data_IF_561044172145
#
_entry.id   IF_561044172145
#
_cell.length_a   1.000
_cell.length_b   1.000
_cell.length_c   1.000
_cell.angle_alpha   90.00
_cell.angle_beta   90.00
_cell.angle_gamma   90.00
#
_symmetry.space_group_name_H-M   'P 1'
#
loop_
_entity.id
_entity.type
_entity.pdbx_description
1 polymer ?
#
# COMPACT_ATOMS: atom_id res chain seq x y z
N UNK A 1 76.39 -7.22 20.30
CA UNK A 1 76.31 -8.77 19.87
C UNK A 1 75.24 -9.22 20.94
N UNK A 2 73.81 -9.48 20.55
CA UNK A 2 72.70 -9.67 19.45
C UNK A 2 71.93 -9.13 19.38
N UNK A 3 71.08 -8.19 18.93
CA UNK A 3 69.77 -8.95 17.88
C UNK A 3 69.14 -8.86 18.24
N UNK A 4 67.47 -8.03 17.92
CA UNK A 4 66.80 -8.02 18.18
C UNK A 4 65.63 -9.29 16.88
N UNK A 5 64.28 -8.74 17.63
CA UNK A 5 63.68 -10.33 16.78
C UNK A 5 62.52 -10.72 17.75
N UNK A 6 60.65 -10.14 17.49
CA UNK A 6 60.43 -9.85 17.02
C UNK A 6 59.12 -9.96 17.66
N UNK A 7 58.18 -8.98 17.82
CA UNK A 7 56.56 -8.84 18.42
C UNK A 7 55.75 -9.09 17.19
N UNK A 8 55.22 -10.86 17.23
CA UNK A 8 54.29 -10.98 16.41
C UNK A 8 52.94 -10.76 17.11
N UNK A 9 52.52 -9.53 16.48
CA UNK A 9 51.41 -9.43 16.63
C UNK A 9 50.30 -10.13 16.06
N UNK A 10 49.93 -10.80 16.62
CA UNK A 10 48.27 -11.54 16.09
C UNK A 10 47.15 -10.33 15.62
N UNK A 11 47.33 -10.25 14.52
CA UNK A 11 45.87 -9.54 14.61
C UNK A 11 44.74 -10.14 14.33
N UNK A 12 44.15 -10.66 16.34
CA UNK A 12 42.81 -10.41 16.43
C UNK A 12 41.84 -9.71 15.26
N UNK A 13 41.54 -9.98 14.44
CA UNK A 13 40.36 -9.57 13.78
C UNK A 13 39.27 -9.54 14.95
N UNK A 14 39.32 -8.52 15.54
CA UNK A 14 38.07 -8.14 16.37
C UNK A 14 36.48 -7.96 15.44
N UNK A 15 36.18 -9.27 15.19
CA UNK A 15 34.75 -8.90 14.46
C UNK A 15 34.37 -8.60 15.97
N UNK A 16 33.67 -7.59 15.79
CA UNK A 16 32.66 -6.90 16.51
C UNK A 16 31.38 -7.79 16.38
N UNK A 17 31.68 -8.48 17.31
CA UNK A 17 30.12 -9.13 17.38
C UNK A 17 28.72 -8.86 18.57
N UNK A 18 27.99 -8.33 17.14
CA UNK A 18 27.65 -7.30 18.27
C UNK A 18 26.47 -8.31 19.25
N UNK A 19 26.01 -7.52 20.14
CA UNK A 19 25.05 -8.24 21.41
C UNK A 19 23.91 -9.42 21.03
N UNK A 20 23.89 -10.82 21.14
CA UNK A 20 22.78 -11.34 20.36
C UNK A 20 21.28 -10.55 20.45
N UNK A 21 20.93 -9.97 21.65
CA UNK A 21 20.02 -9.43 21.69
C UNK A 21 19.74 -7.82 20.70
N UNK A 22 20.95 -7.30 20.30
CA UNK A 22 20.62 -6.39 19.01
C UNK A 22 20.28 -6.64 17.69
N UNK A 23 21.23 -8.06 17.53
CA UNK A 23 21.58 -8.60 16.45
C UNK A 23 19.67 -8.96 16.18
N UNK A 24 19.20 -9.84 17.21
CA UNK A 24 17.80 -10.37 17.00
C UNK A 24 17.12 -9.18 17.09
N UNK A 25 16.91 -8.18 17.37
CA UNK A 25 15.75 -7.00 17.29
C UNK A 25 15.92 -6.25 16.06
N UNK A 26 17.17 -6.40 15.34
CA UNK A 26 17.55 -6.31 14.08
C UNK A 26 17.00 -6.96 12.64
N UNK A 27 17.36 -8.43 13.41
CA UNK A 27 16.56 -9.60 12.48
C UNK A 27 14.69 -9.38 12.36
N UNK A 28 14.30 -9.05 13.60
CA UNK A 28 13.11 -9.19 13.97
C UNK A 28 12.21 -7.99 12.90
N UNK A 29 13.01 -6.74 12.94
CA UNK A 29 12.71 -5.67 11.87
C UNK A 29 12.56 -6.28 10.36
N UNK A 30 13.16 -6.75 9.98
CA UNK A 30 13.32 -7.07 8.26
C UNK A 30 12.92 -7.81 8.39
N UNK A 31 12.41 -9.02 8.98
CA UNK A 31 11.44 -10.14 9.34
C UNK A 31 9.73 -9.32 9.18
N UNK A 32 9.77 -8.64 10.42
CA UNK A 32 8.27 -7.53 9.93
C UNK A 32 8.15 -6.65 9.08
N UNK A 33 9.19 -6.11 7.96
CA UNK A 33 9.27 -5.65 7.13
C UNK A 33 9.04 -6.54 5.40
N UNK A 34 9.76 -7.61 5.63
CA UNK A 34 9.04 -9.02 4.61
C UNK A 34 7.84 -9.57 4.63
N UNK A 35 7.59 -9.76 6.24
CA UNK A 35 5.96 -10.16 6.24
C UNK A 35 4.67 -9.33 5.75
N UNK A 36 5.27 -7.75 6.18
CA UNK A 36 4.33 -6.97 6.15
C UNK A 36 4.38 -6.61 4.21
N UNK A 37 5.08 -6.62 3.47
CA UNK A 37 5.14 -7.10 2.12
C UNK A 37 4.66 -8.16 1.41
N UNK A 38 5.16 -9.13 2.14
CA UNK A 38 3.85 -10.52 1.35
C UNK A 38 2.81 -10.03 1.82
N UNK A 39 2.17 -9.90 2.94
CA UNK A 39 0.51 -9.61 3.29
C UNK A 39 0.01 -8.48 2.15
N UNK A 40 1.03 -7.66 1.93
CA UNK A 40 0.44 -6.29 1.08
C UNK A 40 0.10 -6.77 -0.40
N UNK A 41 1.53 -7.80 -0.99
CA UNK A 41 1.37 -8.52 -1.92
C UNK A 41 0.39 -9.57 -2.16
N UNK A 42 0.06 -10.72 -1.27
CA UNK A 42 -1.38 -11.41 -0.99
C UNK A 42 -2.51 -11.26 -1.42
N UNK A 43 -2.36 -9.86 -0.16
CA UNK A 43 -3.78 -8.88 -0.09
C UNK A 43 -4.23 -8.41 -1.61
N UNK A 44 -3.24 -7.45 -2.77
CA UNK A 44 -3.65 -7.43 -3.97
C UNK A 44 -3.90 -8.04 -4.91
N UNK A 45 -3.07 -9.16 -5.10
CA UNK A 45 -3.35 -10.34 -5.55
C UNK A 45 -4.62 -11.36 -5.23
N UNK A 46 -5.33 -11.16 -4.14
CA UNK A 46 -6.60 -11.69 -3.10
C UNK A 46 -6.32 -13.32 -3.39
N UNK A 47 -4.92 -13.52 -2.66
CA UNK A 47 -4.46 -14.91 -3.03
C UNK A 47 -4.58 -15.61 -0.99
N UNK A 48 -5.55 -15.94 -1.43
CA UNK A 48 -6.14 -16.65 0.67
C UNK A 48 -5.03 -17.26 1.17
N UNK A 49 -4.91 -18.58 0.62
CA UNK A 49 -3.74 -19.76 1.39
C UNK A 49 -2.48 -18.74 1.75
N UNK A 50 -2.09 -18.44 0.75
CA UNK A 50 -0.59 -17.62 0.94
C UNK A 50 -0.98 -15.81 2.16
N UNK A 51 -1.77 -15.16 1.97
CA UNK A 51 -1.91 -14.12 2.60
C UNK A 51 -2.65 -14.82 4.44
N UNK A 52 -3.30 -16.20 4.66
CA UNK A 52 -3.72 -16.38 6.35
C UNK A 52 -2.03 -17.08 6.83
N UNK A 53 -1.09 -17.73 5.82
CA UNK A 53 0.38 -18.09 6.18
C UNK A 53 1.21 -16.87 6.60
N UNK A 54 0.84 -15.64 6.37
CA UNK A 54 1.45 -14.55 6.08
C UNK A 54 0.94 -13.62 7.53
N UNK A 55 -0.37 -13.85 7.46
CA UNK A 55 -0.98 -13.05 8.76
C UNK A 55 -0.71 -13.63 10.20
N UNK A 56 -0.78 -15.35 10.08
CA UNK A 56 0.06 -16.18 11.47
C UNK A 56 1.03 -15.74 11.93
N UNK A 57 2.09 -15.29 10.80
CA UNK A 57 3.61 -15.09 11.33
C UNK A 57 3.86 -13.79 11.60
N UNK A 58 2.72 -12.69 11.07
CA UNK A 58 2.51 -11.58 11.53
C UNK A 58 2.05 -11.39 12.60
N UNK A 59 1.42 -12.29 13.45
CA UNK A 59 0.25 -11.80 14.23
C UNK A 59 1.37 -12.09 15.43
N UNK A 60 2.31 -13.48 15.37
CA UNK A 60 3.01 -14.21 15.87
C UNK A 60 4.63 -13.26 16.07
N UNK A 61 4.81 -12.64 15.14
CA UNK A 61 5.81 -11.57 15.37
C UNK A 61 5.48 -10.12 16.58
N UNK A 62 4.41 -9.62 15.82
CA UNK A 62 4.13 -8.68 16.62
C UNK A 62 3.27 -8.65 17.88
N UNK A 63 2.58 -9.94 18.61
CA UNK A 63 2.62 -10.23 19.63
C UNK A 63 3.91 -10.45 20.73
N UNK A 64 4.96 -10.47 20.01
CA UNK A 64 6.26 -10.66 20.69
C UNK A 64 6.96 -9.43 20.73
N UNK A 65 5.97 -8.42 20.66
CA UNK A 65 7.13 -7.13 20.95
C UNK A 65 6.40 -6.17 22.11
N UNK A 66 7.29 -6.23 23.12
CA UNK A 66 7.22 -5.10 23.79
C UNK A 66 6.30 -4.13 23.97
N UNK A 67 7.00 -3.25 22.74
CA UNK A 67 6.89 -2.18 22.16
C UNK A 67 6.73 -2.31 20.86
N UNK A 68 6.15 -1.07 20.15
CA UNK A 68 6.19 -0.99 18.74
C UNK A 68 7.04 0.13 18.80
N UNK A 69 8.41 0.06 18.11
CA UNK A 69 9.31 1.15 17.57
C UNK A 69 8.85 1.93 16.70
N UNK A 70 9.21 3.45 17.28
CA UNK A 70 8.18 4.53 16.54
C UNK A 70 8.59 3.96 14.53
N UNK A 71 9.70 3.59 14.17
CA UNK A 71 9.97 3.69 12.62
C UNK A 71 8.86 2.63 12.39
N UNK A 72 8.49 1.75 12.97
CA UNK A 72 8.01 0.43 12.20
C UNK A 72 6.68 0.64 12.71
N UNK A 73 6.18 1.67 13.43
CA UNK A 73 4.32 1.96 13.89
C UNK A 73 3.97 1.51 12.02
N UNK A 74 3.94 2.10 11.56
CA UNK A 74 3.33 2.34 10.21
C UNK A 74 2.76 0.99 9.66
N UNK A 75 4.41 -0.04 9.64
CA UNK A 75 4.28 -1.11 9.24
C UNK A 75 3.38 -2.57 10.48
N UNK A 76 3.56 -2.14 11.51
CA UNK A 76 2.82 -2.91 12.42
C UNK A 76 1.07 -2.30 11.93
N UNK A 77 0.69 -0.95 11.97
CA UNK A 77 -0.62 -1.16 11.96
C UNK A 77 -0.85 -1.31 10.59
N UNK A 78 -0.21 -1.39 9.35
CA UNK A 78 -0.77 -2.00 8.04
C UNK A 78 -0.93 -3.49 8.35
N UNK A 79 -0.03 -4.20 8.81
CA UNK A 79 -0.35 -5.60 8.77
C UNK A 79 -1.51 -5.58 9.94
N UNK A 80 -2.00 -4.91 11.04
CA UNK A 80 -2.84 -5.26 11.70
C UNK A 80 -4.05 -4.82 11.07
N UNK A 81 -4.29 -3.89 10.49
CA UNK A 81 -5.13 -3.33 9.18
C UNK A 81 -5.85 -4.31 7.93
N UNK A 82 -4.37 -4.86 7.36
CA UNK A 82 -4.76 -5.87 6.31
C UNK A 82 -5.74 -7.63 6.41
N UNK A 83 -5.06 -7.96 8.21
CA UNK A 83 -5.39 -8.98 8.46
C UNK A 83 -6.72 -8.83 8.78
N UNK A 84 -7.12 -7.51 9.58
CA UNK A 84 -8.30 -7.50 10.58
C UNK A 84 -9.49 -7.15 8.77
N UNK A 85 -9.51 -6.32 8.04
CA UNK A 85 -10.00 -6.47 6.84
C UNK A 85 -10.21 -7.43 6.18
N UNK A 86 -9.60 -8.39 6.00
CA UNK A 86 -9.41 -9.76 5.07
C UNK A 86 -11.00 -10.59 6.14
N UNK A 87 -10.56 -10.52 7.52
CA UNK A 87 -11.69 -11.18 8.21
C UNK A 87 -12.86 -10.43 8.52
N UNK A 88 -12.96 -9.13 7.54
CA UNK A 88 -14.21 -8.19 8.27
C UNK A 88 -15.35 -8.83 7.96
N UNK A 89 -15.72 -9.69 7.13
CA UNK A 89 -17.34 -9.96 7.20
C UNK A 89 -17.48 -11.61 8.09
N UNK A 90 -16.61 -11.93 8.87
CA UNK A 90 -16.69 -12.92 9.83
C UNK A 90 -16.59 -12.34 11.23
N UNK A 91 -17.93 -12.21 11.46
CA UNK A 91 -18.24 -11.66 12.36
C UNK A 91 -18.42 -12.42 14.06
N UNK A 92 -17.59 -13.94 13.75
CA UNK A 92 -17.95 -14.48 14.82
C UNK A 92 -16.25 -14.55 15.44
N UNK A 93 -15.12 -13.53 14.48
CA UNK A 93 -13.81 -13.73 14.57
C UNK A 93 -13.39 -12.42 15.52
N UNK A 94 -12.68 -12.48 16.37
CA UNK A 94 -12.32 -11.51 17.48
C UNK A 94 -11.05 -11.18 17.47
N UNK A 95 -10.29 -9.55 17.66
CA UNK A 95 -9.56 -9.43 17.50
C UNK A 95 -8.48 -8.54 18.88
N UNK A 96 -9.88 -8.44 19.70
CA UNK A 96 -9.50 -7.39 20.77
C UNK A 96 -10.06 -7.92 22.00
N UNK A 97 -10.02 -7.84 23.60
CA UNK A 97 -10.45 -8.03 24.39
C UNK A 97 -11.78 -8.20 24.58
N UNK A 98 -12.39 -7.25 24.07
CA UNK A 98 -14.04 -6.73 23.85
C UNK A 98 -14.40 -7.63 23.17
N UNK A 99 -14.95 -8.75 22.88
CA UNK A 99 -15.71 -9.72 22.35
C UNK A 99 -17.04 -8.76 21.16
N UNK A 100 -17.12 -7.75 21.93
CA UNK A 100 -18.32 -6.66 21.03
C UNK A 100 -17.46 -6.09 19.76
N UNK A 101 -16.35 -5.97 20.05
CA UNK A 101 -15.27 -5.47 18.63
C UNK A 101 -15.24 -6.16 17.85
N UNK A 102 -16.00 -5.91 16.17
CA UNK A 102 -15.87 -6.58 15.24
C UNK A 102 -14.70 -6.60 14.65
N UNK A 103 -14.00 -7.18 14.00
CA UNK A 103 -12.94 -7.05 13.10
C UNK A 103 -13.02 -5.92 12.18
N UNK A 104 -13.98 -5.33 11.53
CA UNK A 104 -13.66 -3.84 10.92
C UNK A 104 -13.83 -2.92 11.92
N UNK A 105 -14.39 -2.49 12.70
CA UNK A 105 -13.90 -1.62 14.25
C UNK A 105 -12.47 -1.80 14.58
N UNK A 106 -12.54 -2.85 14.76
CA UNK A 106 -11.35 -2.84 15.29
C UNK A 106 -9.77 -2.71 14.22
N UNK A 107 -10.01 -2.48 12.51
CA UNK A 107 -9.51 -2.05 11.85
C UNK A 107 -9.68 -0.73 11.43
N UNK A 108 -10.67 -0.12 12.25
CA UNK A 108 -10.80 1.22 12.09
C UNK A 108 -9.98 1.64 13.14
N UNK A 109 -9.82 1.32 14.30
CA UNK A 109 -8.91 1.76 15.20
C UNK A 109 -7.32 1.92 15.13
N UNK A 110 -6.85 0.95 14.20
CA UNK A 110 -5.70 0.69 14.11
C UNK A 110 -5.54 1.44 13.00
N UNK A 111 -6.42 1.80 11.73
CA UNK A 111 -6.49 2.71 10.84
C UNK A 111 -6.29 4.38 11.08
N UNK A 112 -6.74 4.69 12.20
CA UNK A 112 -6.83 5.88 13.22
C UNK A 112 -5.25 6.31 13.66
N UNK A 113 -5.02 5.08 13.93
CA UNK A 113 -3.73 5.18 14.78
C UNK A 113 -2.44 5.53 13.33
N UNK A 114 -3.09 4.74 12.50
CA UNK A 114 -1.86 4.67 10.90
C UNK A 114 -1.76 6.93 10.52
N UNK A 115 -3.53 7.11 10.33
CA UNK A 115 -3.50 8.45 10.14
C UNK A 115 -3.03 9.57 10.96
N UNK A 116 -2.70 9.19 12.17
CA UNK A 116 -2.07 10.35 12.82
C UNK A 116 -0.28 10.47 12.42
N UNK A 117 0.62 9.27 12.13
CA UNK A 117 1.62 9.20 11.77
C UNK A 117 1.76 9.21 10.21
N UNK A 118 0.82 9.39 9.48
CA UNK A 118 0.62 10.50 7.80
C UNK A 118 0.05 11.32 7.68
N UNK A 119 0.61 13.04 7.05
CA UNK A 119 -0.18 13.97 6.72
C UNK A 119 -0.53 13.82 5.54
N UNK A 120 -0.14 12.74 4.60
CA UNK A 120 0.38 12.96 2.98
C UNK A 120 -0.95 13.11 2.26
N UNK A 121 -1.50 12.00 2.81
CA UNK A 121 -2.70 10.87 2.30
C UNK A 121 -4.18 11.42 2.39
N UNK A 122 -4.84 12.71 2.93
CA UNK A 122 -5.54 13.24 3.45
C UNK A 122 -6.83 13.04 3.13
N UNK A 123 -6.99 13.15 1.96
CA UNK A 123 -8.26 12.35 0.95
C UNK A 123 -8.14 10.94 0.88
N UNK A 124 -7.36 10.05 0.86
CA UNK A 124 -7.23 9.22 0.37
C UNK A 124 -7.72 8.00 1.92
N UNK A 125 -6.64 8.39 2.90
CA UNK A 125 -7.14 8.47 4.31
C UNK A 125 -8.63 8.88 5.15
N UNK A 126 -9.37 9.78 4.36
CA UNK A 126 -10.80 10.38 4.73
C UNK A 126 -11.80 9.23 3.72
N UNK A 127 -11.01 8.66 2.44
CA UNK A 127 -11.94 7.93 1.99
C UNK A 127 -12.12 6.92 2.71
N UNK A 128 -10.51 5.85 2.87
CA UNK A 128 -11.23 4.71 3.53
C UNK A 128 -11.68 4.55 5.05
N UNK A 129 -11.09 5.91 5.83
CA UNK A 129 -12.03 5.62 6.85
C UNK A 129 -12.96 5.87 6.60
N UNK A 130 -13.83 6.67 5.98
CA UNK A 130 -15.37 6.70 6.08
C UNK A 130 -15.84 5.03 5.58
N UNK A 131 -15.25 4.40 4.29
CA UNK A 131 -15.34 3.28 4.10
C UNK A 131 -15.58 2.10 4.95
N UNK A 132 -14.57 2.40 6.07
CA UNK A 132 -14.34 1.06 7.02
C UNK A 132 -15.78 1.62 8.13
N UNK A 133 -15.70 2.83 8.40
CA UNK A 133 -17.45 2.95 9.04
C UNK A 133 -18.18 2.42 8.74
N UNK A 134 -18.45 2.75 7.32
CA UNK A 134 -19.90 2.40 6.53
C UNK A 134 -19.95 0.55 6.39
N UNK A 135 -18.70 0.06 6.52
CA UNK A 135 -18.81 -1.44 6.25
C UNK A 135 -18.65 -2.10 7.64
N UNK A 136 -18.55 -1.08 8.27
CA UNK A 136 -18.67 -2.14 9.58
C UNK A 136 -19.76 -2.34 10.33
N UNK A 137 -21.01 -1.16 9.81
CA UNK A 137 -22.49 -1.45 9.95
C UNK A 137 -23.18 -2.39 8.53
N UNK A 138 -22.16 -2.11 7.14
CA UNK A 138 -22.83 -2.63 6.35
C UNK A 138 -22.95 -4.35 6.54
N UNK A 139 -21.69 -4.78 7.42
CA UNK A 139 -21.30 -5.82 7.76
C UNK A 139 -22.91 -7.09 8.55
N UNK A 140 -22.86 -6.32 9.12
CA UNK A 140 -24.50 -6.65 10.50
C UNK A 140 -25.48 -6.30 9.86
N UNK A 141 -25.72 -5.35 9.06
CA UNK A 141 -26.78 -5.11 8.62
C UNK A 141 -27.14 -6.97 7.57
N UNK A 142 -26.23 -6.95 6.76
CA UNK A 142 -26.56 -7.94 5.70
C UNK A 142 -26.51 -9.23 6.80
N UNK A 143 -25.95 -9.38 7.39
CA UNK A 143 -26.01 -10.48 8.51
C UNK A 143 -27.32 -10.30 9.37
N UNK A 144 -28.19 -9.86 9.05
CA UNK A 144 -29.74 -9.22 9.70
C UNK A 144 -28.93 -9.23 11.09
N UNK A 145 -28.07 -9.00 11.89
CA UNK A 145 -27.54 -8.55 13.10
C UNK A 145 -28.08 -6.95 13.18
N UNK A 146 -29.76 -6.30 13.12
CA UNK A 146 -29.84 -5.19 13.36
C UNK A 146 -29.72 -4.51 14.63
N UNK A 147 -29.14 -5.71 15.92
CA UNK A 147 -29.54 -4.94 16.53
C UNK A 147 -27.91 -4.36 17.38
N UNK A 148 -26.81 -5.15 16.77
CA UNK A 148 -25.40 -5.20 17.02
C UNK A 148 -25.34 -4.19 15.78
N UNK A 149 -25.85 -4.07 14.60
CA UNK A 149 -25.18 -3.04 14.03
C UNK A 149 -25.98 -1.74 14.67
N UNK A 150 -26.90 -1.56 15.47
CA UNK A 150 -27.17 -0.07 16.23
C UNK A 150 -25.75 0.10 17.15
N UNK A 151 -25.77 -0.74 17.89
CA UNK A 151 -25.01 -0.44 19.00
C UNK A 151 -23.13 -0.47 18.33
N UNK A 152 -22.55 -0.82 16.78
CA UNK A 152 -21.92 -0.50 16.18
C UNK A 152 -22.01 0.98 16.10
N UNK A 153 -22.79 1.22 15.70
CA UNK A 153 -23.26 2.91 15.57
C UNK A 153 -22.60 3.22 16.43
N UNK A 154 -23.15 3.20 17.26
CA UNK A 154 -23.29 4.08 19.18
C UNK A 154 -21.82 4.05 19.52
N UNK A 155 -20.92 3.21 19.31
CA UNK A 155 -19.54 3.18 19.31
C UNK A 155 -18.34 3.62 18.60
N UNK A 156 -19.24 3.67 16.78
CA UNK A 156 -18.21 3.91 16.08
C UNK A 156 -18.26 5.53 16.01
N UNK A 157 -19.31 5.90 16.35
CA UNK A 157 -19.44 7.77 16.39
C UNK A 157 -19.91 8.24 17.73
N UNK A 158 -18.57 8.27 18.54
CA UNK A 158 -19.46 9.31 19.60
C UNK A 158 -18.97 10.66 19.53
N UNK A 159 -19.70 11.10 19.90
CA UNK A 159 -20.24 12.78 19.79
C UNK A 159 -19.30 14.06 19.42
N UNK A 160 -18.92 13.58 18.08
CA UNK A 160 -18.56 13.75 17.13
C UNK A 160 -19.69 14.73 15.99
N UNK A 161 -19.32 16.21 15.88
CA UNK A 161 -20.15 17.20 15.24
C UNK A 161 -19.97 16.56 13.89
N UNK A 162 -18.67 16.13 13.24
CA UNK A 162 -18.38 16.28 12.04
C UNK A 162 -18.93 15.01 11.40
N UNK A 163 -19.17 14.03 12.36
CA UNK A 163 -20.05 12.52 11.77
C UNK A 163 -21.31 12.21 11.77
N UNK A 164 -22.44 13.13 12.40
CA UNK A 164 -23.44 13.63 12.48
C UNK A 164 -24.34 13.18 11.37
N UNK A 165 -23.97 13.89 10.18
CA UNK A 165 -24.64 13.46 8.87
C UNK A 165 -24.83 12.03 8.31
N UNK A 166 -23.63 11.40 8.59
CA UNK A 166 -23.31 10.05 8.26
C UNK A 166 -24.14 8.97 9.46
N UNK A 167 -23.95 9.32 10.73
CA UNK A 167 -24.81 8.57 11.91
C UNK A 167 -25.95 8.48 11.49
N UNK A 168 -26.34 9.62 11.71
CA UNK A 168 -28.08 9.97 10.88
C UNK A 168 -28.76 9.23 9.84
N UNK A 169 -27.71 9.37 8.81
CA UNK A 169 -28.01 8.36 7.46
C UNK A 169 -28.17 6.86 7.92
N UNK A 170 -26.81 6.29 8.40
CA UNK A 170 -26.77 4.74 8.53
C UNK A 170 -27.51 4.46 10.04
N UNK A 171 -28.20 5.55 10.90
CA UNK A 171 -29.42 5.01 11.80
C UNK A 171 -30.60 4.87 11.17
N UNK A 172 -30.57 5.56 10.28
CA UNK A 172 -31.99 5.66 9.26
C UNK A 172 -32.22 4.24 8.46
N UNK A 173 -30.90 3.59 8.14
CA UNK A 173 -30.92 2.94 6.93
C UNK A 173 -31.22 1.18 8.00
N UNK A 174 -30.58 1.29 9.60
CA UNK A 174 -30.90 0.43 10.30
C UNK A 174 -32.37 -0.02 10.45
N UNK A 175 -32.38 1.30 11.03
CA UNK A 175 -34.14 1.33 11.36
C UNK A 175 -34.99 0.92 9.82
N UNK A 176 -34.75 0.51 8.30
CA UNK A 176 -35.27 0.03 7.81
C UNK A 176 -34.95 -0.89 7.13
N UNK A 177 -34.05 -1.58 7.90
CA UNK A 177 -33.90 -3.03 8.11
C UNK A 177 -33.61 -3.67 6.76
N UNK A 178 -32.98 -2.51 5.82
CA UNK A 178 -33.01 -3.00 4.29
C UNK A 178 -31.25 -2.97 3.57
N UNK A 179 -30.56 -4.21 3.74
CA UNK A 179 -29.14 -3.39 3.84
C UNK A 179 -28.85 -3.50 2.00
N UNK A 180 -29.43 -3.56 1.08
CA UNK A 180 -29.08 -3.39 0.09
C UNK A 180 -29.91 -2.05 -0.61
N UNK A 181 -29.77 -0.89 0.34
CA UNK A 181 -30.07 0.42 -0.39
C UNK A 181 -28.94 0.97 -0.83
N UNK A 182 -29.23 2.11 -2.02
CA UNK A 182 -28.96 2.46 -2.81
C UNK A 182 -27.20 2.85 -2.37
N UNK A 183 -27.47 3.35 -0.96
CA UNK A 183 -25.94 3.77 -0.35
C UNK A 183 -25.11 2.81 -0.22
N UNK A 184 -25.36 1.90 0.75
CA UNK A 184 -24.67 0.42 0.82
C UNK A 184 -23.71 0.01 0.35
N UNK A 185 -24.42 0.18 -1.35
CA UNK A 185 -24.52 -0.26 -2.23
C UNK A 185 -23.03 0.12 -3.21
N UNK A 186 -23.36 1.81 -3.03
CA UNK A 186 -22.29 2.27 -3.52
C UNK A 186 -20.77 2.79 -2.75
N UNK A 187 -21.03 2.56 -1.18
CA UNK A 187 -20.05 2.70 -0.61
C UNK A 187 -19.72 0.74 -0.36
N UNK A 188 -19.59 -0.32 -1.32
CA UNK A 188 -19.30 -1.26 -0.90
C UNK A 188 -17.82 -1.70 -0.33
N UNK A 189 -18.31 -3.34 -0.05
CA UNK A 189 -16.84 -3.97 0.57
C UNK A 189 -15.62 -3.64 -0.26
N UNK A 190 -16.22 -4.27 -1.84
CA UNK A 190 -15.08 -4.13 -2.89
C UNK A 190 -14.40 -2.77 -3.43
N UNK A 191 -15.39 -1.37 -2.98
CA UNK A 191 -14.81 -0.48 -3.02
C UNK A 191 -14.05 -0.22 -1.95
N UNK A 192 -13.85 -0.64 -0.97
CA UNK A 192 -12.69 -0.36 0.15
C UNK A 192 -11.97 -1.13 0.02
N UNK A 193 -12.03 -2.46 -0.15
CA UNK A 193 -10.38 -3.59 -0.67
C UNK A 193 -9.70 -2.96 -1.70
N UNK A 194 -10.36 -1.98 -3.38
CA UNK A 194 -9.93 -1.43 -3.93
C UNK A 194 -9.44 0.04 -3.56
N UNK A 195 -9.82 1.10 -2.34
CA UNK A 195 -9.00 2.07 -2.49
C UNK A 195 -8.00 1.59 -1.05
N UNK A 196 -7.60 0.07 -0.41
CA UNK A 196 -6.61 -0.09 0.89
C UNK A 196 -5.90 -0.39 -0.28
N UNK A 197 -6.00 -1.22 -1.60
CA UNK A 197 -4.91 -1.77 -2.39
C UNK A 197 -4.59 -0.45 -3.13
N UNK A 198 -5.06 0.70 -3.42
CA UNK A 198 -4.14 2.07 -3.78
C UNK A 198 -2.95 2.29 -2.40
N UNK A 199 -3.90 2.32 -1.29
CA UNK A 199 -3.03 2.44 -0.76
C UNK A 199 -1.70 1.84 -0.32
N UNK A 200 -1.32 0.30 -0.47
CA UNK A 200 -0.39 -0.09 -0.40
C UNK A 200 0.50 -0.34 -1.55
N UNK A 201 -0.29 0.21 -2.61
CA UNK A 201 0.80 0.97 -3.56
C UNK A 201 2.04 1.93 -3.63
N UNK A 202 0.95 3.16 -2.72
CA UNK A 202 1.52 4.31 -2.02
C UNK A 202 3.07 4.08 -0.78
N UNK A 203 2.63 3.18 -0.11
CA UNK A 203 3.03 2.65 1.04
C UNK A 203 4.88 1.98 0.47
N UNK A 204 4.16 0.93 -0.67
CA UNK A 204 5.29 -0.39 -0.61
C UNK A 204 6.03 0.82 -1.58
N UNK A 205 5.99 2.13 -2.72
CA UNK A 205 6.98 2.56 -3.04
C UNK A 205 7.34 3.41 -2.07
N UNK A 206 7.12 3.83 -1.05
CA UNK A 206 7.31 4.72 -0.24
C UNK A 206 8.40 4.43 0.41
N UNK A 207 8.52 3.27 1.34
CA UNK A 207 9.10 2.50 2.13
C UNK A 207 10.22 1.76 1.49
N UNK A 208 10.68 1.51 0.07
CA UNK A 208 11.84 1.02 -0.54
C UNK A 208 11.43 -0.52 -0.39
N UNK A 209 12.83 -1.32 -1.09
CA UNK A 209 12.53 -2.25 -1.03
C UNK A 209 13.82 -2.39 0.45
N UNK A 210 12.82 -3.76 1.49
CA UNK A 210 13.80 -4.69 2.59
C UNK A 210 14.78 -4.98 2.17
N UNK A 211 15.59 -5.36 2.83
CA UNK A 211 16.87 -5.73 3.03
C UNK A 211 16.86 -7.24 2.59
N UNK A 212 16.05 -7.95 3.69
CA UNK A 212 15.78 -9.22 3.22
C UNK A 212 14.89 -9.78 1.73
N UNK A 213 14.03 -8.99 1.50
CA UNK A 213 13.74 -9.30 0.00
C UNK A 213 14.88 -8.57 -1.31
N UNK A 214 15.89 -7.56 -0.90
CA UNK A 214 16.56 -7.71 -1.97
C UNK A 214 17.76 -8.83 -1.74
N UNK A 215 18.28 -9.61 -0.50
CA UNK A 215 19.42 -10.47 -0.54
C UNK A 215 18.13 -11.71 -0.89
N UNK A 216 17.07 -11.58 -0.26
CA UNK A 216 16.30 -13.27 -1.57
C UNK A 216 16.18 -13.37 -2.46
N UNK A 217 16.05 -11.75 -3.21
CA UNK A 217 16.11 -11.96 -4.66
C UNK A 217 17.28 -11.92 -6.07
N UNK A 218 18.36 -11.65 -5.22
CA UNK A 218 19.92 -12.18 -5.54
C UNK A 218 20.14 -13.59 -5.50
N UNK A 219 19.51 -14.05 -4.29
CA UNK A 219 19.96 -15.45 -4.45
C UNK A 219 18.90 -16.54 -5.51
N UNK A 220 17.46 -15.71 -5.35
CA UNK A 220 16.89 -16.69 -6.53
C UNK A 220 17.40 -16.23 -8.29
N UNK A 221 18.42 -15.02 -8.55
CA UNK A 221 18.71 -15.04 -9.43
C UNK A 221 20.09 -15.97 -9.49
N UNK A 222 20.73 -15.87 -8.36
CA UNK A 222 22.13 -17.12 -8.48
C UNK A 222 21.75 -18.33 -8.59
N UNK A 223 20.51 -18.70 -8.41
CA UNK A 223 20.14 -19.99 -8.40
C UNK A 223 19.08 -20.32 -9.40
N UNK A 224 19.04 -19.50 -10.49
CA UNK A 224 18.47 -19.66 -11.48
C UNK A 224 16.89 -20.05 -11.50
N UNK A 225 16.68 -19.60 -10.42
CA UNK A 225 14.79 -20.03 -10.03
C UNK A 225 14.32 -19.02 -10.44
N UNK A 226 14.31 -17.91 -11.30
CA UNK A 226 13.75 -16.66 -11.93
C UNK A 226 14.20 -16.31 -13.27
N UNK A 227 14.09 -16.96 -13.94
CA UNK A 227 14.48 -16.02 -15.65
C UNK A 227 12.92 -15.90 -15.66
N UNK A 228 11.78 -14.95 -15.50
CA UNK A 228 11.02 -14.29 -16.31
C UNK A 228 12.06 -12.88 -16.20
N UNK A 229 12.44 -12.44 -17.60
CA UNK A 229 13.27 -10.93 -17.43
C UNK A 229 12.32 -10.01 -17.38
N UNK A 230 12.31 -8.97 -16.92
CA UNK A 230 11.88 -7.57 -16.27
C UNK A 230 13.36 -6.81 -16.80
N UNK A 231 13.46 -5.37 -17.26
CA UNK A 231 14.97 -4.68 -17.76
C UNK A 231 15.33 -3.70 -16.28
N UNK A 232 15.77 -4.31 -15.47
CA UNK A 232 16.73 -3.06 -14.46
C UNK A 232 16.95 -1.87 -15.43
N UNK A 233 16.24 -1.13 -14.48
CA UNK A 233 17.19 0.37 -14.27
C UNK A 233 17.35 0.94 -13.10
N UNK A 234 17.91 0.50 -12.02
CA UNK A 234 18.23 1.36 -10.99
C UNK A 234 19.70 2.43 -11.29
N UNK A 235 19.42 3.67 -11.57
CA UNK A 235 20.50 4.85 -11.47
C UNK A 235 20.37 5.60 -10.43
N UNK A 236 21.39 5.42 -9.23
CA UNK A 236 21.57 6.43 -8.29
C UNK A 236 22.09 7.23 -8.84
N UNK A 237 21.57 8.73 -8.36
CA UNK A 237 22.04 10.44 -8.66
C UNK A 237 20.97 11.05 -7.44
N UNK A 238 22.15 11.30 -6.41
CA UNK A 238 22.02 12.56 -5.57
C UNK A 238 20.99 13.42 -5.20
N UNK A 239 20.41 14.02 -3.74
CA UNK A 239 19.68 14.95 -3.51
C UNK A 239 20.52 16.68 -3.93
N UNK A 240 20.02 17.37 -4.43
CA UNK A 240 19.91 18.75 -3.41
C UNK A 240 18.63 19.28 -3.79
N UNK A 241 18.66 20.33 -2.75
CA UNK A 241 16.79 20.68 -2.30
C UNK A 241 17.45 22.45 -2.97
N UNK A 242 16.10 23.21 -3.37
CA UNK A 242 16.20 24.56 -3.17
C UNK A 242 14.30 25.22 -3.36
N UNK A 243 14.10 25.56 -2.88
CA UNK A 243 12.94 26.37 -2.25
C UNK A 243 12.56 27.72 -3.05
N UNK A 244 11.24 27.59 -3.74
CA UNK A 244 10.24 28.22 -3.24
C UNK A 244 9.43 28.90 -4.26
N UNK A 245 8.26 29.69 -3.47
CA UNK A 245 6.92 30.07 -3.57
C UNK A 245 5.82 29.68 -4.90
N UNK A 246 4.69 29.05 -4.25
CA UNK A 246 3.20 30.12 -3.93
C UNK A 246 2.98 30.66 -5.39
N UNK A 247 1.74 30.47 -6.14
CA UNK A 247 0.60 30.14 -5.66
C UNK A 247 0.09 29.69 -7.08
N UNK A 248 -1.28 29.01 -7.18
CA UNK A 248 -2.13 28.70 -8.18
C UNK A 248 -1.97 27.10 -8.67
N UNK A 249 -1.08 26.54 -7.98
CA UNK A 249 -0.69 25.03 -8.58
C UNK A 249 -1.65 23.45 -8.51
N UNK A 250 -2.94 24.06 -7.54
CA UNK A 250 -3.91 22.57 -7.00
C UNK A 250 -4.92 21.79 -8.21
N UNK A 251 -5.06 22.85 -9.59
CA UNK A 251 -5.68 22.19 -10.28
C UNK A 251 -5.07 21.50 -11.76
N UNK A 252 -3.75 22.38 -11.79
CA UNK A 252 -2.93 21.66 -12.95
C UNK A 252 -2.17 20.82 -12.39
N UNK A 253 -1.72 20.46 -11.46
CA UNK A 253 -1.10 19.10 -10.46
C UNK A 253 -1.62 17.91 -10.75
N UNK A 254 -2.72 18.12 -10.79
CA UNK A 254 -3.61 16.59 -10.79
C UNK A 254 -3.56 16.03 -12.45
N UNK A 255 -3.56 16.87 -13.15
CA UNK A 255 -3.17 16.80 -14.64
C UNK A 255 -1.62 16.36 -14.83
N UNK A 256 -0.79 16.98 -14.23
CA UNK A 256 0.79 16.68 -14.31
C UNK A 256 1.56 15.67 -13.28
N UNK A 257 0.80 15.24 -12.13
CA UNK A 257 1.04 13.47 -11.39
C UNK A 257 0.60 13.00 -12.56
N UNK A 258 -0.38 12.65 -13.33
CA UNK A 258 -0.58 11.65 -14.53
C UNK A 258 0.13 11.22 -15.84
N UNK A 259 0.88 12.89 -15.97
CA UNK A 259 1.66 12.81 -17.02
C UNK A 259 3.25 12.36 -17.10
N UNK A 260 3.69 12.30 -15.33
CA UNK A 260 5.48 11.72 -14.88
C UNK A 260 5.33 10.29 -14.61
N UNK A 261 4.82 9.64 -15.89
CA UNK A 261 5.34 8.39 -16.28
C UNK A 261 6.06 8.65 -17.32
N UNK A 262 7.53 8.66 -17.17
CA UNK A 262 8.61 8.96 -18.22
C UNK A 262 8.15 8.12 -19.80
N UNK A 263 7.31 8.58 -20.84
CA UNK A 263 7.51 7.76 -22.28
C UNK A 263 9.20 6.92 -22.05
N UNK A 264 8.93 6.05 -22.38
CA UNK A 264 9.81 4.70 -22.80
C UNK A 264 10.03 4.70 -23.96
N UNK A 265 11.64 4.54 -24.63
CA UNK A 265 11.42 4.77 -25.82
C UNK A 265 11.07 3.74 -27.38
N UNK A 266 10.58 2.40 -26.23
CA UNK A 266 10.10 1.50 -26.85
C UNK A 266 8.37 1.85 -27.29
N UNK A 267 8.28 2.29 -25.67
CA UNK A 267 6.22 3.21 -26.38
C UNK A 267 6.13 4.04 -27.70
N UNK A 268 7.52 4.89 -27.24
CA UNK A 268 7.85 6.04 -28.66
C UNK A 268 7.62 5.33 -29.88
N UNK A 269 8.30 3.94 -29.98
CA UNK A 269 8.53 3.07 -30.92
C UNK A 269 7.58 2.28 -31.65
N UNK A 270 6.48 2.00 -30.90
CA UNK A 270 5.11 1.61 -30.88
C UNK A 270 4.23 2.54 -31.30
N UNK A 271 4.27 3.74 -30.53
CA UNK A 271 3.81 4.77 -31.22
C UNK A 271 3.72 5.30 -32.45
N UNK A 272 4.92 5.41 -33.10
CA UNK A 272 5.70 5.17 -34.21
C UNK A 272 4.83 4.35 -35.22
N UNK A 273 5.19 3.41 -35.39
CA UNK A 273 5.08 1.92 -35.99
C UNK A 273 3.21 2.37 -35.73
N UNK A 274 2.22 2.54 -35.00
CA UNK A 274 1.07 2.39 -35.02
C UNK A 274 0.04 3.69 -35.29
N UNK A 275 1.34 4.81 -35.61
CA UNK A 275 1.14 5.98 -36.66
C UNK A 275 1.19 5.31 -37.98
N UNK A 276 2.36 4.92 -38.25
CA UNK A 276 2.82 4.19 -39.76
C UNK A 276 1.96 3.29 -39.95
N UNK A 277 1.45 2.96 -39.32
CA UNK A 277 0.60 1.56 -39.90
C UNK A 277 -1.29 2.30 -39.91
N UNK A 278 -1.62 2.98 -38.94
CA UNK A 278 -3.34 3.39 -38.92
C UNK A 278 -3.26 4.53 -39.22
N UNK A 279 -2.66 6.06 -39.05
CA UNK A 279 -2.40 6.69 -39.41
C UNK A 279 -2.77 8.01 -37.45
N UNK A 280 -2.37 9.13 -38.48
CA UNK A 280 -2.42 10.01 -37.41
C UNK A 280 -3.81 10.65 -37.11
N UNK A 281 -4.55 9.76 -35.52
CA UNK A 281 -5.79 10.46 -34.82
C UNK A 281 -6.45 8.84 -34.71
N UNK A 282 -5.74 7.84 -34.92
CA UNK A 282 -6.39 6.81 -34.75
C UNK A 282 -5.73 6.16 -33.43
N UNK A 283 -5.68 7.31 -32.51
CA UNK A 283 -5.28 6.68 -31.25
C UNK A 283 -5.95 5.81 -30.48
N UNK A 284 -7.07 5.40 -30.23
CA UNK A 284 -7.85 4.24 -29.69
C UNK A 284 -7.76 2.70 -30.51
N UNK A 285 -7.25 3.00 -32.23
CA UNK A 285 -6.50 2.20 -32.69
C UNK A 285 -5.81 1.71 -32.29
N UNK A 286 -4.50 2.31 -32.40
CA UNK A 286 -3.60 2.59 -32.28
C UNK A 286 -3.04 1.88 -30.70
N UNK A 287 -3.61 2.34 -29.58
CA UNK A 287 -3.63 2.04 -28.16
C UNK A 287 -4.09 0.52 -28.02
N UNK A 288 -5.06 0.00 -28.66
CA UNK A 288 -5.47 -1.56 -28.58
C UNK A 288 -3.82 -2.13 -29.43
N UNK A 289 -3.32 -1.92 -30.47
CA UNK A 289 -2.67 -2.90 -31.68
C UNK A 289 -1.32 -2.32 -30.50
N UNK A 290 -0.47 -1.67 -29.93
CA UNK A 290 0.67 -1.61 -29.35
C UNK A 290 0.75 -1.30 -27.76
N UNK A 291 1.77 -2.01 -27.03
CA UNK A 291 2.00 -2.39 -25.81
C UNK A 291 2.15 -0.85 -24.92
N UNK A 292 1.27 0.17 -24.47
CA UNK A 292 1.38 1.46 -23.79
C UNK A 292 1.23 0.98 -22.74
N UNK A 293 1.65 -0.02 -21.81
CA UNK A 293 1.87 -0.13 -20.04
C UNK A 293 0.51 0.68 -19.66
N UNK A 294 -0.44 1.12 -19.83
CA UNK A 294 -1.56 1.16 -18.90
C UNK A 294 -2.30 2.85 -19.33
N UNK A 295 -0.98 3.70 -20.50
CA UNK A 295 -1.95 4.77 -21.27
C UNK A 295 -3.14 4.90 -21.75
N UNK A 296 -3.52 5.76 -22.09
CA UNK A 296 -4.94 5.95 -22.90
C UNK A 296 -4.69 6.72 -23.71
N UNK A 297 -5.60 6.40 -24.49
CA UNK A 297 -6.13 7.23 -26.68
C UNK A 297 -5.23 8.61 -26.60
N UNK A 298 -5.60 9.55 -25.17
CA UNK A 298 -5.19 10.94 -25.22
C UNK A 298 -3.81 11.09 -24.59
N UNK A 299 -2.97 9.89 -23.89
CA UNK A 299 -1.73 10.06 -24.09
C UNK A 299 -0.76 9.99 -24.93
N UNK A 300 -1.33 8.87 -25.51
CA UNK A 300 -0.19 8.63 -27.16
C UNK A 300 -0.69 10.14 -28.14
N UNK A 301 -1.79 10.63 -28.16
CA UNK A 301 -2.07 11.76 -29.01
C UNK A 301 -1.21 12.84 -28.77
N UNK A 302 -1.54 13.20 -26.98
CA UNK A 302 -0.34 14.05 -26.58
C UNK A 302 1.15 14.24 -26.92
N UNK A 303 1.34 12.72 -26.42
CA UNK A 303 2.84 12.06 -26.34
C UNK A 303 3.25 12.45 -28.03
N UNK A 304 2.52 11.96 -29.33
CA UNK A 304 2.86 12.37 -30.62
C UNK A 304 3.08 13.53 -30.94
N UNK A 305 2.28 14.06 -30.38
CA UNK A 305 2.71 15.70 -30.52
C UNK A 305 3.93 16.44 -30.15
N UNK A 306 4.52 16.17 -29.02
CA UNK A 306 5.71 15.87 -28.45
C UNK A 306 7.05 15.60 -29.90
N UNK A 307 6.67 14.52 -30.20
CA UNK A 307 7.48 13.68 -31.17
C UNK A 307 7.90 14.41 -32.69
N UNK A 308 6.18 14.39 -32.59
CA UNK A 308 6.37 15.12 -33.81
C UNK A 308 7.23 16.83 -34.24
N UNK A 309 7.63 17.36 -33.30
CA UNK A 309 8.02 18.62 -32.58
C UNK A 309 9.28 18.66 -32.60
N UNK A 310 10.04 17.17 -32.21
CA UNK A 310 11.19 16.73 -32.84
C UNK A 310 11.91 16.40 -33.79
N UNK A 311 11.17 16.02 -34.48
CA UNK A 311 11.04 15.26 -35.79
C UNK A 311 11.49 16.34 -37.19
N UNK A 312 10.70 17.80 -36.62
CA UNK A 312 10.22 18.59 -37.41
C UNK A 312 11.80 19.65 -37.01
N UNK A 313 12.44 19.82 -36.21
CA UNK A 313 13.47 20.67 -36.30
C UNK A 313 15.03 20.34 -36.18
#
# INVERSE_FOLDING_TARGET
MAAAGECSSFVSSSVILAPPAAAEAVATEWVLEFVCSCLCRHFSEESGAGFERWSDVAQALINGLSQIPPHQKKTVYLCQILIRIAQGTNLGLHFDNDHRISPLESALSFWTLLEREEIKLEKLHEDIHRLIQIQCVAVYMESRYFKEAAEALERLFTDSESDKPLRVKLATIIKSKDPYVPFLQSFSYSLLISKIKTYIELFVKRNGINFLIQEAAKQVESKGLGAVAMPNKFVEVSENYESDSETEQGFVLSIILLRDVRWTEAEDMELRLGVREFGVGNWAKILVHGNFNNRTSVMLKDRWRTLSKIEQG
#
